data_IF_312623314824
#
_entry.id   IF_312623314824
#
_cell.length_a   1.000
_cell.length_b   1.000
_cell.length_c   1.000
_cell.angle_alpha   90.00
_cell.angle_beta   90.00
_cell.angle_gamma   90.00
#
_symmetry.space_group_name_H-M   'P 1'
#
loop_
_entity.id
_entity.type
_entity.pdbx_description
1 polymer ?
#
# COMPACT_ATOMS: atom_id res chain seq x y z
N UNK A 1 2.86 23.04 20.09
CA UNK A 1 4.74 22.70 20.49
C UNK A 1 5.17 22.06 18.98
N UNK A 2 6.03 22.59 17.90
CA UNK A 2 6.37 22.06 17.08
C UNK A 2 7.65 20.45 17.40
N UNK A 3 7.11 19.37 17.10
CA UNK A 3 8.10 18.12 17.29
C UNK A 3 9.10 18.07 15.94
N UNK A 4 9.65 18.49 15.57
CA UNK A 4 10.98 18.89 14.37
C UNK A 4 11.37 17.26 13.95
N UNK A 5 10.46 16.33 14.61
CA UNK A 5 10.29 15.01 13.88
C UNK A 5 8.86 14.01 13.59
N UNK A 6 7.99 15.45 13.38
CA UNK A 6 6.69 14.81 12.62
C UNK A 6 6.13 16.03 11.73
N UNK A 7 6.56 15.78 10.25
CA UNK A 7 5.56 16.33 9.20
C UNK A 7 4.02 16.81 9.64
N UNK A 8 3.72 15.67 10.35
CA UNK A 8 1.88 15.86 10.34
C UNK A 8 1.57 17.33 11.47
N UNK A 9 2.84 17.60 12.27
CA UNK A 9 2.91 18.30 13.10
C UNK A 9 3.35 20.06 12.19
N UNK A 10 4.08 20.12 11.17
CA UNK A 10 4.57 20.78 10.44
C UNK A 10 3.35 21.16 9.76
N UNK A 11 2.43 19.87 8.81
CA UNK A 11 1.18 20.25 7.82
C UNK A 11 0.25 21.02 8.58
N UNK A 12 -0.26 20.26 9.57
CA UNK A 12 -1.37 20.90 10.49
C UNK A 12 -0.72 22.45 11.08
N UNK A 13 0.27 22.64 11.11
CA UNK A 13 1.13 24.21 11.66
C UNK A 13 0.85 24.91 10.24
N UNK A 14 1.02 24.39 9.05
CA UNK A 14 1.13 25.41 8.04
C UNK A 14 -0.58 25.51 7.42
N UNK A 15 -1.33 24.16 7.47
CA UNK A 15 -2.80 24.40 7.50
C UNK A 15 -3.73 25.53 8.32
N UNK A 16 -3.26 25.72 9.09
CA UNK A 16 -3.67 26.33 9.98
C UNK A 16 -3.32 28.06 10.11
N UNK A 17 -1.67 28.11 9.80
CA UNK A 17 -1.58 29.59 9.22
C UNK A 17 -1.91 29.88 8.36
N UNK A 18 -1.95 29.24 7.18
CA UNK A 18 -2.35 29.49 5.96
C UNK A 18 -3.89 30.21 5.86
N UNK A 19 -4.84 29.84 6.80
CA UNK A 19 -6.08 29.74 6.85
C UNK A 19 -6.53 31.38 7.51
N UNK A 20 -5.43 31.90 8.33
CA UNK A 20 -5.25 33.12 8.70
C UNK A 20 -4.05 33.99 8.08
N UNK A 21 -3.63 33.82 6.84
CA UNK A 21 -2.68 34.50 6.05
C UNK A 21 -3.08 35.88 6.03
N UNK A 22 -3.96 36.15 5.70
CA UNK A 22 -4.90 37.66 6.15
C UNK A 22 -5.21 38.21 6.97
N UNK A 23 -5.11 37.76 7.91
CA UNK A 23 -5.34 38.56 9.36
C UNK A 23 -3.26 38.86 9.79
N UNK A 24 -2.52 37.90 9.60
CA UNK A 24 -1.11 38.06 10.09
C UNK A 24 -0.95 39.18 9.12
N UNK A 25 -1.32 39.47 7.46
CA UNK A 25 -0.90 40.51 7.06
C UNK A 25 -1.44 41.79 7.09
N UNK A 26 -2.80 41.46 7.57
CA UNK A 26 -3.50 42.80 8.22
C UNK A 26 -2.65 43.24 9.35
N UNK A 27 -2.52 42.62 10.68
CA UNK A 27 -2.20 42.76 11.78
C UNK A 27 -1.02 43.28 11.84
N UNK A 28 0.35 43.32 10.87
CA UNK A 28 1.54 43.76 10.22
C UNK A 28 1.16 45.33 10.21
N UNK A 29 0.16 45.93 9.81
CA UNK A 29 -0.56 47.20 9.31
C UNK A 29 -0.38 48.07 10.68
N UNK A 30 -1.12 47.24 11.61
CA UNK A 30 -1.90 48.01 12.58
C UNK A 30 -0.40 47.79 13.87
N UNK A 31 0.34 46.95 14.18
CA UNK A 31 1.04 46.37 14.79
C UNK A 31 2.45 46.89 14.64
N UNK A 32 3.16 48.28 14.92
CA UNK A 32 4.73 48.74 14.48
C UNK A 32 5.95 47.43 14.80
N UNK A 33 5.48 46.87 15.87
CA UNK A 33 6.30 45.73 16.90
C UNK A 33 6.34 44.51 15.83
N UNK A 34 5.01 44.24 15.19
CA UNK A 34 5.34 42.73 14.08
C UNK A 34 5.99 43.15 13.18
N UNK A 35 7.32 42.57 13.37
CA UNK A 35 8.37 42.46 12.48
C UNK A 35 8.68 41.36 11.18
N UNK A 36 8.04 40.83 11.42
CA UNK A 36 8.28 39.28 10.63
C UNK A 36 7.05 38.26 10.18
N UNK A 37 6.17 39.16 9.37
CA UNK A 37 5.23 39.34 8.38
C UNK A 37 6.03 38.00 7.17
N UNK A 38 5.51 36.99 7.05
CA UNK A 38 5.96 36.63 5.95
C UNK A 38 5.61 37.33 4.29
N UNK A 39 6.45 37.46 3.37
CA UNK A 39 6.15 38.06 1.94
C UNK A 39 5.23 36.87 1.28
N UNK A 40 4.35 37.92 0.16
CA UNK A 40 3.30 36.79 -0.27
C UNK A 40 4.46 35.41 -0.96
N UNK A 41 5.49 35.96 -1.28
CA UNK A 41 6.36 34.41 -1.62
C UNK A 41 7.15 33.47 -0.97
N UNK A 42 7.00 33.89 0.47
CA UNK A 42 6.71 33.00 1.86
C UNK A 42 5.88 32.18 1.83
N UNK A 43 4.03 33.21 1.85
CA UNK A 43 3.19 32.33 1.89
C UNK A 43 2.65 31.54 0.86
N UNK A 44 2.81 31.66 -0.71
CA UNK A 44 2.87 30.85 -1.36
C UNK A 44 3.52 29.69 -1.44
N UNK A 45 4.87 29.71 -0.92
CA UNK A 45 5.98 28.37 -0.78
C UNK A 45 4.99 27.86 0.14
N UNK A 46 4.50 28.44 1.85
CA UNK A 46 4.09 27.49 2.66
C UNK A 46 3.05 26.90 2.19
N UNK A 47 2.17 27.65 1.54
CA UNK A 47 1.22 27.09 0.34
C UNK A 47 1.57 25.26 -0.30
N UNK A 48 2.94 25.31 -0.91
CA UNK A 48 2.99 24.27 -2.05
C UNK A 48 3.54 23.19 -0.59
N UNK A 49 4.81 24.10 0.20
CA UNK A 49 4.85 22.90 0.94
C UNK A 49 3.74 21.92 1.65
N UNK A 50 2.04 22.90 1.96
CA UNK A 50 1.41 22.30 2.56
C UNK A 50 1.08 21.35 1.84
N UNK A 51 0.41 21.21 0.54
CA UNK A 51 -0.26 20.92 -0.64
C UNK A 51 0.86 19.50 -0.65
N UNK A 52 2.36 19.45 -0.34
CA UNK A 52 3.44 18.32 -0.73
C UNK A 52 2.98 17.50 0.60
N UNK A 53 2.43 17.82 1.75
CA UNK A 53 2.62 16.87 3.06
C UNK A 53 1.41 16.78 3.27
N UNK A 54 0.41 17.21 2.54
CA UNK A 54 -1.01 17.03 2.54
C UNK A 54 -1.32 15.16 2.70
N UNK A 55 -0.73 14.69 1.61
CA UNK A 55 -0.90 12.75 1.00
C UNK A 55 -0.29 12.16 2.29
N UNK A 56 0.64 12.80 2.92
CA UNK A 56 1.14 12.23 3.82
C UNK A 56 0.84 12.22 5.66
N UNK A 57 -0.16 13.20 5.59
CA UNK A 57 -1.40 13.43 6.77
C UNK A 57 -2.33 12.48 6.58
N UNK A 58 -3.11 12.64 5.76
CA UNK A 58 -3.82 12.05 5.07
C UNK A 58 -3.92 10.36 5.60
N UNK A 59 -2.73 9.29 4.89
CA UNK A 59 -2.31 8.33 5.05
C UNK A 59 -1.88 7.76 6.44
N UNK A 60 -1.07 8.94 7.08
CA UNK A 60 -0.52 8.74 8.43
C UNK A 60 -1.86 8.57 9.17
N UNK A 61 -2.73 9.56 9.39
CA UNK A 61 -3.59 9.14 9.54
C UNK A 61 -4.94 8.05 9.53
N UNK A 62 -4.78 7.51 8.39
CA UNK A 62 -5.87 6.86 8.23
C UNK A 62 -4.99 5.08 8.77
N UNK A 63 -3.56 5.02 7.97
CA UNK A 63 -3.10 3.93 8.84
C UNK A 63 -2.96 3.66 10.21
N UNK A 64 -3.07 4.48 10.98
CA UNK A 64 -3.26 4.83 12.77
C UNK A 64 -4.27 4.58 12.83
N UNK A 65 -5.82 4.23 12.57
CA UNK A 65 -6.67 3.99 12.67
C UNK A 65 -6.74 2.32 13.20
N UNK A 66 -7.47 2.31 14.31
CA UNK A 66 -7.49 0.44 14.91
C UNK A 66 -8.67 0.04 14.49
N UNK A 67 -9.83 0.66 13.55
CA UNK A 67 -11.10 0.17 14.14
C UNK A 67 -11.36 -0.98 12.91
N UNK A 68 -10.25 -1.01 11.82
CA UNK A 68 -10.27 -1.32 10.63
C UNK A 68 -9.61 -2.05 10.17
N UNK A 69 -9.53 -3.13 8.64
CA UNK A 69 -8.68 -3.60 8.54
C UNK A 69 -7.35 -3.08 7.66
N UNK A 70 -6.56 -2.41 8.05
CA UNK A 70 -5.17 -1.93 7.55
C UNK A 70 -4.87 -2.34 6.50
N UNK A 71 -4.37 -3.87 6.46
CA UNK A 71 -3.64 -4.68 5.48
C UNK A 71 -3.88 -4.12 4.02
N UNK A 72 -5.32 -4.33 3.26
CA UNK A 72 -5.48 -3.78 1.93
C UNK A 72 -5.43 -2.26 1.90
N UNK A 73 -5.04 -1.43 2.93
CA UNK A 73 -4.72 -0.77 2.28
C UNK A 73 -3.29 -0.21 2.68
N UNK A 74 -2.63 -0.41 3.07
CA UNK A 74 -1.15 -0.25 3.06
C UNK A 74 -0.51 0.06 1.77
N UNK A 75 -0.81 -1.05 0.79
CA UNK A 75 -0.25 -0.92 -0.77
C UNK A 75 -0.61 0.50 -1.58
N UNK A 76 -2.18 0.72 -1.27
CA UNK A 76 -2.35 1.84 -2.16
C UNK A 76 -2.00 3.15 -1.57
N UNK A 77 -1.58 2.73 -0.43
CA UNK A 77 -1.39 4.40 0.88
C UNK A 77 0.41 4.39 0.37
N UNK A 78 1.11 3.56 0.37
CA UNK A 78 2.85 3.53 0.49
C UNK A 78 2.83 4.16 -0.86
N UNK A 79 2.04 3.48 -1.97
CA UNK A 79 2.50 3.43 -3.55
C UNK A 79 2.16 5.00 -3.84
N UNK A 80 1.25 5.31 -3.00
CA UNK A 80 0.65 7.31 -3.49
C UNK A 80 1.67 8.06 -2.98
N UNK A 81 2.09 7.78 -1.69
CA UNK A 81 3.73 8.02 -1.02
C UNK A 81 4.67 8.46 -1.94
N UNK A 82 5.00 6.89 -2.68
CA UNK A 82 6.31 6.75 -3.18
C UNK A 82 6.11 7.85 -4.67
N UNK A 83 4.78 8.02 -5.18
CA UNK A 83 4.58 8.59 -6.73
C UNK A 83 4.76 9.71 -6.10
N UNK A 84 3.95 10.47 -5.01
CA UNK A 84 4.11 11.77 -4.71
C UNK A 84 5.71 11.88 -4.61
N UNK A 85 6.54 11.78 -3.83
CA UNK A 85 8.10 11.92 -3.91
C UNK A 85 8.85 11.82 -5.49
N UNK A 86 8.12 10.86 -5.99
CA UNK A 86 8.87 10.98 -7.58
C UNK A 86 8.60 12.17 -8.38
N UNK A 87 7.50 12.56 -8.08
CA UNK A 87 6.97 13.68 -9.19
C UNK A 87 7.26 14.73 -8.44
N UNK A 88 7.74 15.08 -6.93
CA UNK A 88 8.10 16.58 -6.83
C UNK A 88 9.43 16.42 -6.48
N UNK A 89 9.87 15.45 -6.62
CA UNK A 89 11.62 15.37 -6.77
C UNK A 89 12.22 15.84 -8.22
N UNK A 90 11.28 16.32 -8.90
CA UNK A 90 11.25 16.39 -10.31
C UNK A 90 10.90 18.53 -10.63
N UNK A 91 9.98 18.55 -10.05
CA UNK A 91 9.44 19.84 -9.79
C UNK A 91 10.65 21.26 -9.73
N UNK A 92 9.84 21.97 -10.58
CA UNK A 92 10.21 23.57 -10.26
C UNK A 92 11.21 24.16 -9.67
N UNK A 93 10.35 24.00 -8.44
CA UNK A 93 10.70 24.43 -7.18
C UNK A 93 11.89 23.56 -6.94
N UNK A 94 13.38 24.03 -6.45
CA UNK A 94 14.15 23.69 -6.37
C UNK A 94 14.61 23.09 -4.58
N UNK A 95 13.33 24.04 -3.86
CA UNK A 95 13.23 23.62 -2.47
C UNK A 95 12.68 22.51 -2.45
N UNK A 96 11.47 22.40 -3.11
CA UNK A 96 10.38 21.38 -2.82
C UNK A 96 11.32 20.17 -3.42
N UNK A 97 11.77 20.22 -4.48
CA UNK A 97 12.14 19.51 -5.01
C UNK A 97 13.88 18.54 -4.47
N UNK A 98 14.54 19.32 -3.74
CA UNK A 98 15.55 19.10 -2.67
C UNK A 98 14.49 18.94 -1.11
N UNK A 99 13.26 18.73 -0.79
CA UNK A 99 12.95 17.82 0.16
C UNK A 99 12.65 16.99 0.06
N UNK A 100 11.97 16.72 -1.20
CA UNK A 100 11.31 15.88 -1.91
C UNK A 100 12.67 14.84 -2.03
N UNK A 101 13.82 14.72 -2.43
CA UNK A 101 14.69 14.28 -3.21
C UNK A 101 15.01 13.65 -1.19
N UNK A 102 15.67 14.41 -0.37
CA UNK A 102 15.74 14.18 0.96
C UNK A 102 14.77 12.87 1.71
N UNK A 103 13.08 13.34 1.56
CA UNK A 103 12.31 12.33 1.90
C UNK A 103 12.25 11.17 1.12
N UNK A 104 12.11 11.33 0.11
CA UNK A 104 12.57 9.71 -1.12
C UNK A 104 13.86 9.25 -0.58
N UNK A 105 14.77 9.80 0.17
CA UNK A 105 16.06 8.68 0.40
C UNK A 105 15.83 8.10 1.47
N UNK A 106 15.08 8.50 2.36
CA UNK A 106 14.69 8.01 4.32
C UNK A 106 13.28 7.13 3.51
N UNK A 107 12.35 7.03 2.10
CA UNK A 107 11.43 6.67 2.33
C UNK A 107 11.85 4.88 1.39
N UNK A 108 12.86 5.23 0.74
CA UNK A 108 13.04 4.18 -0.57
C UNK A 108 13.90 2.88 0.69
N UNK A 109 14.06 3.15 1.65
CA UNK A 109 14.40 1.94 2.23
C UNK A 109 13.35 1.09 3.50
N UNK A 110 11.84 1.79 3.40
CA UNK A 110 11.38 0.81 3.22
C UNK A 110 10.55 0.50 1.63
N UNK A 111 10.19 1.33 1.66
CA UNK A 111 9.63 0.76 -0.38
C UNK A 111 10.05 -0.82 -0.80
N UNK A 112 11.85 -0.80 -0.70
CA UNK A 112 12.74 -2.22 -1.29
C UNK A 112 12.83 -2.57 -0.22
N UNK A 113 12.30 -2.84 1.07
CA UNK A 113 12.02 -4.13 1.86
C UNK A 113 10.66 -4.32 2.06
N UNK A 114 9.55 -3.60 1.57
CA UNK A 114 8.00 -3.97 2.16
C UNK A 114 7.44 -3.89 0.73
N UNK A 115 7.87 -3.63 -0.38
CA UNK A 115 6.86 -3.41 -1.58
C UNK A 115 5.83 -4.62 -2.04
N UNK A 116 7.13 -5.67 -1.87
CA UNK A 116 6.29 -7.04 -2.66
C UNK A 116 5.64 -7.88 -1.66
N UNK A 117 5.93 -7.86 -0.29
CA UNK A 117 4.82 -8.61 1.06
C UNK A 117 3.45 -7.49 0.75
N UNK A 118 3.71 -6.40 0.58
CA UNK A 118 2.65 -5.08 0.19
C UNK A 118 1.81 -5.43 -0.82
N UNK A 119 2.55 -5.38 -2.06
CA UNK A 119 2.21 -5.70 -3.28
C UNK A 119 0.95 -7.37 -3.10
N UNK A 120 1.65 -8.11 -2.88
CA UNK A 120 0.85 -9.60 -2.36
C UNK A 120 -0.11 -9.47 -1.76
N UNK A 121 -0.10 -8.74 -0.55
CA UNK A 121 -1.57 -8.33 0.13
C UNK A 121 -2.44 -7.47 -0.70
N UNK A 122 -2.21 -6.97 -1.69
CA UNK A 122 -3.34 -6.23 -2.01
C UNK A 122 -3.84 -7.30 -3.77
N UNK A 123 -2.81 -8.33 -4.07
CA UNK A 123 -3.22 -8.72 -5.10
C UNK A 123 -4.15 -10.48 -4.76
N UNK A 124 -4.19 -10.21 -3.15
CA UNK A 124 -5.05 -11.23 -2.82
C UNK A 124 -6.60 -10.79 -2.33
N UNK A 125 -6.38 -9.13 -2.51
CA UNK A 125 -7.56 -8.58 -2.34
C UNK A 125 -8.72 -8.86 -3.99
N UNK A 126 -10.05 -9.03 -3.83
CA UNK A 126 -10.75 -9.77 -5.40
C UNK A 126 -11.01 -8.21 -6.26
N UNK A 127 -10.67 -7.26 -5.48
CA UNK A 127 -11.21 -5.75 -6.01
C UNK A 127 -10.01 -5.71 -6.95
N UNK A 128 -8.88 -6.11 -6.24
CA UNK A 128 -7.65 -4.92 -7.13
C UNK A 128 -6.23 -6.26 -8.02
N UNK A 129 -6.47 -6.94 -7.31
CA UNK A 129 -5.57 -8.24 -8.49
C UNK A 129 -4.24 -7.92 -9.03
N UNK A 130 -3.68 -8.45 -9.97
CA UNK A 130 -2.40 -8.00 -10.16
C UNK A 130 -2.27 -7.24 -11.26
N UNK A 131 -3.41 -6.47 -11.95
CA UNK A 131 -3.43 -5.66 -12.66
C UNK A 131 -3.55 -4.17 -12.31
N UNK A 132 -3.69 -4.14 -10.85
CA UNK A 132 -3.55 -2.74 -9.88
C UNK A 132 -2.04 -2.78 -9.50
N UNK A 133 -1.61 -3.55 -9.39
CA UNK A 133 -0.20 -3.47 -9.33
C UNK A 133 0.81 -3.20 -10.54
N UNK A 134 0.27 -3.49 -11.49
CA UNK A 134 1.05 -3.97 -12.34
C UNK A 134 1.10 -1.93 -13.14
N UNK A 135 -0.09 -1.04 -12.96
CA UNK A 135 -0.84 -0.27 -12.76
C UNK A 135 0.15 0.87 -12.14
N UNK A 136 0.42 0.33 -10.79
CA UNK A 136 1.40 1.33 -9.87
C UNK A 136 2.39 1.03 -9.60
N UNK A 137 3.01 0.02 -10.70
CA UNK A 137 4.59 -0.27 -10.80
C UNK A 137 4.80 0.50 -11.90
N UNK A 138 4.33 0.75 -12.87
CA UNK A 138 4.45 1.88 -14.28
C UNK A 138 4.01 3.15 -13.71
N UNK A 139 3.68 3.20 -12.70
CA UNK A 139 3.99 4.88 -12.20
C UNK A 139 5.39 5.29 -11.46
N UNK A 140 5.96 4.27 -10.84
CA UNK A 140 7.17 4.26 -10.05
C UNK A 140 8.55 3.61 -10.50
N UNK A 141 8.07 2.50 -11.39
CA UNK A 141 9.42 2.26 -12.32
C UNK A 141 9.69 2.98 -13.44
N UNK A 142 10.69 2.60 -14.13
CA UNK A 142 10.88 2.68 -15.56
C UNK A 142 10.25 1.48 -16.60
N UNK A 143 9.62 1.68 -17.44
CA UNK A 143 9.19 0.96 -18.68
C UNK A 143 10.38 0.21 -19.33
N UNK A 144 11.32 0.91 -19.35
CA UNK A 144 12.97 0.43 -20.22
C UNK A 144 14.11 0.36 -19.54
N UNK A 145 14.88 -0.26 -19.53
CA UNK A 145 15.95 -0.29 -18.91
C UNK A 145 16.59 0.53 -18.50
N UNK A 146 16.93 1.29 -17.64
CA UNK A 146 18.12 2.68 -16.85
C UNK A 146 19.00 2.16 -16.35
N UNK A 147 19.89 2.85 -15.63
CA UNK A 147 20.91 2.45 -15.01
C UNK A 147 20.98 3.81 -13.98
N UNK A 148 21.08 3.79 -12.57
CA UNK A 148 21.36 4.68 -11.95
C UNK A 148 22.64 5.58 -12.05
N UNK A 149 22.75 6.47 -11.58
CA UNK A 149 24.10 7.51 -11.50
C UNK A 149 25.20 6.77 -11.07
N UNK A 150 25.30 5.44 -10.50
CA UNK A 150 26.69 4.52 -10.25
C UNK A 150 26.27 3.27 -11.19
N UNK A 151 25.83 3.19 -12.35
CA UNK A 151 25.63 2.44 -13.53
C UNK A 151 24.86 0.86 -12.56
N UNK A 152 24.33 1.07 -11.95
CA UNK A 152 23.82 -0.35 -11.16
C UNK A 152 22.40 -0.20 -11.98
N UNK A 153 21.52 -1.16 -12.80
CA UNK A 153 20.48 -1.40 -13.30
C UNK A 153 19.02 -1.05 -12.23
N UNK A 154 18.46 -0.32 -12.97
CA UNK A 154 17.02 0.11 -12.35
C UNK A 154 16.51 -1.14 -12.39
N UNK A 155 15.22 -1.48 -11.66
CA UNK A 155 14.32 -2.48 -11.75
C UNK A 155 13.24 -2.24 -12.71
N UNK A 156 12.30 -2.33 -13.96
CA UNK A 156 11.90 -2.37 -14.81
C UNK A 156 10.65 -2.46 -14.07
N UNK A 157 8.72 -1.74 -14.27
CA UNK A 157 8.17 -2.12 -14.01
C UNK A 157 7.49 -3.43 -13.93
N UNK A 158 7.90 -4.11 -15.58
CA UNK A 158 7.53 -5.62 -16.01
C UNK A 158 8.16 -6.53 -15.18
N UNK A 159 9.24 -6.12 -14.59
CA UNK A 159 10.58 -7.03 -13.73
C UNK A 159 9.77 -6.89 -12.63
N UNK A 160 9.43 -6.03 -11.90
CA UNK A 160 9.07 -5.73 -10.65
C UNK A 160 7.93 -6.52 -10.58
N UNK A 161 6.33 -6.76 -11.23
CA UNK A 161 5.70 -7.35 -11.60
C UNK A 161 5.71 -8.77 -11.20
N UNK A 162 7.14 -9.48 -12.38
CA UNK A 162 7.40 -10.74 -12.27
C UNK A 162 7.85 -11.25 -11.08
N UNK A 163 8.52 -10.90 -10.20
CA UNK A 163 9.21 -10.62 -8.64
C UNK A 163 8.08 -10.92 -8.03
N UNK A 164 7.08 -10.15 -7.81
CA UNK A 164 5.78 -10.25 -7.16
C UNK A 164 5.48 -11.21 -7.62
N UNK A 165 4.90 -11.55 -8.94
CA UNK A 165 4.16 -12.78 -9.23
C UNK A 165 5.47 -14.17 -8.45
N UNK A 166 6.34 -14.25 -8.90
CA UNK A 166 7.28 -15.23 -8.69
C UNK A 166 6.99 -15.59 -7.05
N UNK A 167 7.44 -14.79 -6.22
CA UNK A 167 6.93 -14.73 -4.79
C UNK A 167 5.78 -14.84 -4.53
N UNK A 168 4.86 -14.41 -4.74
CA UNK A 168 3.12 -14.99 -4.71
C UNK A 168 2.99 -16.56 -4.87
N UNK A 169 3.79 -17.31 -5.73
CA UNK A 169 3.94 -18.75 -6.16
C UNK A 169 4.26 -19.02 -5.20
N UNK A 170 5.88 -18.75 -4.43
CA UNK A 170 6.56 -19.68 -4.07
C UNK A 170 5.90 -19.57 -2.36
N UNK A 171 5.42 -18.51 -2.07
CA UNK A 171 4.15 -18.45 -0.89
C UNK A 171 2.95 -19.24 -0.90
N UNK A 172 2.40 -19.64 -1.76
CA UNK A 172 1.25 -20.19 -1.98
C UNK A 172 1.82 -22.11 -2.25
N UNK A 173 3.11 -21.99 -2.59
CA UNK A 173 3.60 -23.90 -2.72
C UNK A 173 4.08 -23.86 -0.63
N UNK A 174 4.82 -22.87 -0.44
CA UNK A 174 4.68 -22.99 0.89
C UNK A 174 3.13 -23.37 2.18
N UNK A 175 2.62 -22.70 1.25
CA UNK A 175 0.75 -22.59 2.06
C UNK A 175 0.58 -24.12 2.04
N UNK A 176 0.46 -24.50 0.51
CA UNK A 176 0.39 -25.76 0.10
C UNK A 176 0.58 -26.96 0.79
N UNK A 177 1.99 -26.72 0.87
CA UNK A 177 2.78 -27.53 1.85
C UNK A 177 2.79 -27.94 2.78
N UNK A 178 2.27 -26.88 4.05
CA UNK A 178 1.98 -26.96 5.23
C UNK A 178 0.52 -27.32 5.16
N UNK A 179 -0.01 -26.95 4.72
CA UNK A 179 -1.44 -27.56 5.05
C UNK A 179 -2.07 -29.06 4.36
N UNK A 180 -1.21 -29.74 3.09
CA UNK A 180 -1.34 -30.65 2.85
C UNK A 180 -0.97 -32.36 3.83
N UNK A 181 -0.15 -31.42 4.94
CA UNK A 181 0.62 -32.31 5.55
C UNK A 181 -0.45 -32.55 7.06
N UNK A 182 -0.82 -31.10 7.22
CA UNK A 182 -2.39 -31.38 8.72
C UNK A 182 -3.16 -31.74 7.81
N UNK A 183 -3.97 -32.09 6.74
CA UNK A 183 -4.64 -32.75 6.00
C UNK A 183 -4.26 -34.13 6.33
N UNK A 184 -3.13 -34.86 6.39
CA UNK A 184 -2.76 -36.48 6.79
C UNK A 184 -2.68 -36.56 7.99
N UNK A 185 -2.19 -35.82 8.64
CA UNK A 185 -2.24 -35.63 10.58
C UNK A 185 -3.84 -35.86 11.12
N UNK A 186 -4.42 -35.47 10.69
CA UNK A 186 -5.92 -35.24 11.42
C UNK A 186 -6.60 -36.93 10.61
N UNK A 187 -6.41 -37.40 9.66
CA UNK A 187 -6.40 -38.51 8.88
C UNK A 187 -6.15 -39.88 9.52
N UNK A 188 -4.88 -39.43 10.31
CA UNK A 188 -4.36 -40.73 11.10
C UNK A 188 -4.87 -40.80 13.04
N UNK A 189 -5.83 -39.93 13.16
CA UNK A 189 -6.88 -40.43 14.27
C UNK A 189 -8.34 -40.94 14.19
N UNK A 190 -7.91 -42.50 13.34
CA UNK A 190 -9.38 -43.40 13.59
C UNK A 190 -8.48 -44.55 14.28
N UNK A 191 -9.08 -44.04 15.75
CA UNK A 191 -8.35 -44.75 16.96
C UNK A 191 -10.23 -46.14 16.73
N UNK A 192 -10.01 -46.87 16.56
CA UNK A 192 -10.63 -48.58 16.96
C UNK A 192 -11.48 -47.89 17.73
N UNK A 193 -13.04 -47.62 17.77
CA UNK A 193 -13.68 -47.57 19.35
C UNK A 193 -15.01 -48.61 18.69
N UNK A 194 -15.42 -49.69 18.61
CA UNK A 194 -16.31 -50.69 18.69
C UNK A 194 -17.40 -49.76 19.56
N UNK A 195 -18.77 -48.87 19.90
CA UNK A 195 -19.81 -49.59 20.37
C UNK A 195 -20.74 -48.29 19.47
N UNK A 196 -22.28 -48.65 19.35
CA UNK A 196 -23.13 -47.57 18.44
C UNK A 196 -23.21 -46.39 19.22
N UNK A 197 -23.30 -45.09 18.02
CA UNK A 197 -24.38 -44.04 18.05
C UNK A 197 -23.52 -43.97 16.87
N UNK A 198 -25.81 -44.09 16.02
CA UNK A 198 -25.27 -43.27 14.95
C UNK A 198 -25.35 -41.63 14.76
N UNK A 199 -23.72 -41.51 14.52
CA UNK A 199 -23.26 -40.36 13.74
C UNK A 199 -24.15 -39.73 12.68
N UNK A 200 -24.78 -38.56 12.70
CA UNK A 200 -25.19 -37.82 11.26
C UNK A 200 -23.77 -37.54 10.83
N UNK A 201 -24.10 -38.26 9.50
CA UNK A 201 -22.81 -37.27 8.60
C UNK A 201 -23.16 -36.09 8.44
N UNK A 202 -21.93 -34.80 8.20
CA UNK A 202 -22.66 -33.51 8.60
C UNK A 202 -22.57 -33.63 6.71
N UNK A 203 -23.38 -32.86 6.06
CA UNK A 203 -23.77 -32.80 4.84
C UNK A 203 -22.65 -31.86 4.11
N UNK A 204 -21.95 -30.98 5.32
CA UNK A 204 -20.87 -30.28 4.14
C UNK A 204 -19.66 -31.34 3.85
N UNK A 205 -19.67 -32.46 4.61
CA UNK A 205 -18.24 -33.30 4.34
C UNK A 205 -19.06 -34.02 2.93
N UNK A 206 -19.83 -34.30 2.80
CA UNK A 206 -20.24 -35.31 1.70
C UNK A 206 -20.39 -34.15 0.38
N UNK A 207 -20.63 -32.61 0.57
CA UNK A 207 -20.45 -31.53 -0.44
C UNK A 207 -18.70 -31.76 -1.08
N UNK A 208 -18.01 -31.88 0.21
CA UNK A 208 -16.36 -31.35 -0.14
C UNK A 208 -16.10 -32.51 -0.93
N UNK A 209 -16.64 -33.92 -0.91
CA UNK A 209 -16.05 -35.03 -1.21
C UNK A 209 -17.15 -35.19 -2.85
N UNK A 210 -18.23 -34.73 -2.87
CA UNK A 210 -18.85 -34.20 -4.46
C UNK A 210 -18.23 -33.26 -4.89
N UNK A 211 -18.12 -32.00 -4.61
CA UNK A 211 -17.36 -31.32 -5.36
C UNK A 211 -15.58 -31.59 -5.78
N UNK A 212 -15.23 -32.11 -5.01
CA UNK A 212 -13.74 -33.12 -5.53
C UNK A 212 -14.17 -34.09 -7.12
N UNK A 213 -15.12 -34.51 -6.80
CA UNK A 213 -15.56 -34.96 -8.24
C UNK A 213 -15.39 -34.12 -9.51
N UNK A 214 -16.00 -32.94 -9.09
CA UNK A 214 -15.75 -32.19 -10.33
C UNK A 214 -14.83 -31.35 -10.72
N UNK A 215 -13.74 -31.24 -9.72
CA UNK A 215 -12.58 -30.68 -9.62
C UNK A 215 -11.21 -31.05 -10.68
N UNK A 216 -11.12 -31.48 -11.68
CA UNK A 216 -10.59 -31.63 -12.70
C UNK A 216 -10.16 -30.65 -13.65
N UNK A 217 -9.43 -29.44 -12.68
CA UNK A 217 -8.86 -28.20 -13.65
C UNK A 217 -7.06 -28.92 -13.62
N UNK A 218 -6.36 -28.53 -14.45
CA UNK A 218 -5.24 -28.46 -14.68
C UNK A 218 -4.62 -27.43 -13.87
N UNK A 219 -5.25 -26.37 -13.04
CA UNK A 219 -4.62 -24.85 -13.04
C UNK A 219 -4.89 -24.93 -11.45
N UNK A 220 -3.89 -24.73 -10.60
CA UNK A 220 -3.98 -24.44 -9.14
C UNK A 220 -5.23 -23.31 -8.70
N UNK A 221 -5.52 -23.17 -7.57
CA UNK A 221 -6.18 -22.84 -6.52
C UNK A 221 -5.67 -21.18 -6.81
N UNK A 222 -4.74 -20.80 -7.01
CA UNK A 222 -3.95 -19.44 -6.92
C UNK A 222 -4.27 -19.13 -8.39
N UNK A 223 -4.43 -20.43 -9.44
CA UNK A 223 -4.19 -19.74 -10.65
C UNK A 223 -5.80 -19.30 -11.32
N UNK A 224 -6.47 -20.24 -10.63
CA UNK A 224 -8.36 -19.87 -10.95
C UNK A 224 -8.86 -18.53 -10.32
N UNK A 225 -8.06 -18.18 -8.67
CA UNK A 225 -8.22 -16.88 -8.34
C UNK A 225 -7.74 -15.75 -9.21
N UNK A 226 -6.82 -16.19 -9.75
CA UNK A 226 -6.13 -14.86 -10.56
C UNK A 226 -6.69 -14.65 -11.82
N UNK A 227 -7.68 -15.49 -12.33
CA UNK A 227 -8.29 -15.06 -13.63
C UNK A 227 -9.72 -15.35 -13.67
N UNK A 228 -10.17 -15.20 -12.53
CA UNK A 228 -11.49 -14.53 -11.86
C UNK A 228 -11.92 -13.16 -12.10
N UNK A 229 -12.75 -12.69 -12.49
CA UNK A 229 -13.33 -11.39 -12.69
C UNK A 229 -13.02 -10.41 -11.46
N UNK A 230 -12.97 -9.35 -11.19
CA UNK A 230 -12.50 -8.55 -10.08
C UNK A 230 -13.99 -8.11 -9.83
N UNK A 231 -13.99 -8.01 -8.00
CA UNK A 231 -15.10 -7.63 -7.89
C UNK A 231 -15.37 -5.96 -8.11
N UNK A 232 -16.45 -5.85 -8.09
CA UNK A 232 -17.00 -4.30 -8.64
C UNK A 232 -17.00 -2.79 -7.07
N UNK A 233 -15.90 -1.95 -7.79
CA UNK A 233 -15.35 -1.12 -6.33
C UNK A 233 -16.81 -0.47 -6.33
N UNK A 234 -18.11 0.02 -6.89
CA UNK A 234 -18.49 0.79 -6.74
C UNK A 234 -20.29 0.31 -6.20
N UNK A 235 -20.39 -1.01 -6.31
CA UNK A 235 -21.43 -1.57 -5.98
C UNK A 235 -21.40 -1.65 -4.32
N UNK A 236 -20.10 -1.02 -3.34
CA UNK A 236 -20.05 -1.54 -1.99
C UNK A 236 -20.09 -0.20 -1.08
N UNK A 237 -20.62 0.96 -1.48
CA UNK A 237 -20.79 2.40 -1.22
C UNK A 237 -21.88 2.92 -0.89
N UNK A 238 -23.09 1.89 -0.80
CA UNK A 238 -24.52 2.44 -0.66
C UNK A 238 -25.11 1.33 0.52
#
# INVERSE_FOLDING_TARGET
MDICTRWNSTYLMLENALTFRHVFMHYSLFDSHYKYCPSNDEWDRAERICDFLEPFYEITTLLSGSEYPTANLYFPSVWKIQKRLLEEAESEDEIISDMAKQMKSKFEKYWDNYNVILAIAIILDPRYKLPFVDYCFKKVYPTRYLEDAQGRKILTSQESVTIVRQELYLLFEKYVEKFSVQAQEKSSSTTNCSTGAKRKKNDICDFDGFDSEFGVTSKSELDRYLEETKFDRINMLN
#
